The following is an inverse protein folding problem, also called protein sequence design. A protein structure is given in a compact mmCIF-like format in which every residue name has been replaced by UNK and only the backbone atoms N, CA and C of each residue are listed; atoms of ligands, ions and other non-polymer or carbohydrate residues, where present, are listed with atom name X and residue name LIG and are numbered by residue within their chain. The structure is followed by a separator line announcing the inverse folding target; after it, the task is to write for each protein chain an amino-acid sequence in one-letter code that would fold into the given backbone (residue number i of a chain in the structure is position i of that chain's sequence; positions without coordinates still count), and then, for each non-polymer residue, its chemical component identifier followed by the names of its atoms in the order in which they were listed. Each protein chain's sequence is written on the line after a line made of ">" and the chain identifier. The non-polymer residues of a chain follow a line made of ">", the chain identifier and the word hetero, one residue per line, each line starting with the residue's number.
data_IF_611862289544
#
_entry.id   IF_611862289544
#
_cell.length_a   1.000
_cell.length_b   1.000
_cell.length_c   1.000
_cell.angle_alpha   90.00
_cell.angle_beta   90.00
_cell.angle_gamma   90.00
#
_symmetry.space_group_name_H-M   'P 1'
#
loop_
_entity.id
_entity.type
_entity.pdbx_description
1 polymer ?
#
# COMPACT_ATOMS: atom_id res chain seq x y z
N UNK A 1 -17.81 -7.24 -4.78
CA UNK A 1 -16.39 -7.10 -6.13
C UNK A 1 -15.43 -8.44 -5.72
N UNK A 2 -15.11 -8.56 -6.62
CA UNK A 2 -13.96 -9.48 -6.73
C UNK A 2 -12.40 -8.78 -7.09
N UNK A 3 -11.33 -9.13 -7.03
CA UNK A 3 -10.02 -8.96 -6.99
C UNK A 3 -8.76 -10.16 -7.20
N UNK A 4 -8.12 -9.73 -8.10
CA UNK A 4 -6.75 -10.46 -8.69
C UNK A 4 -5.58 -9.90 -8.12
N UNK A 5 -4.47 -11.11 -8.29
CA UNK A 5 -3.07 -10.74 -7.61
C UNK A 5 -2.31 -9.48 -8.79
N UNK A 6 -3.23 -10.37 -10.68
CA UNK A 6 -2.35 -10.20 -11.49
C UNK A 6 -0.86 -10.84 -12.08
N UNK A 7 -0.64 -11.43 -11.18
CA UNK A 7 0.25 -12.45 -11.45
C UNK A 7 -0.65 -13.99 -12.02
N UNK A 8 -0.48 -14.09 -13.13
CA UNK A 8 -0.84 -14.70 -13.81
C UNK A 8 -0.58 -16.38 -13.30
N UNK A 9 0.18 -16.88 -12.78
CA UNK A 9 -0.01 -18.35 -12.27
C UNK A 9 -0.88 -18.41 -11.09
N UNK A 10 -0.29 -17.47 -9.88
CA UNK A 10 -1.17 -17.21 -8.53
C UNK A 10 -2.73 -17.13 -9.58
N UNK A 11 -3.03 -16.07 -10.22
CA UNK A 11 -4.47 -16.20 -10.15
C UNK A 11 -4.71 -17.49 -11.18
N UNK A 12 -4.16 -18.04 -11.88
CA UNK A 12 -4.26 -19.55 -12.32
C UNK A 12 -4.80 -20.86 -11.46
N UNK A 13 -4.15 -20.40 -10.35
CA UNK A 13 -4.27 -21.58 -9.20
C UNK A 13 -5.15 -21.20 -7.87
N UNK A 14 -5.73 -19.86 -7.72
CA UNK A 14 -6.55 -19.17 -6.76
C UNK A 14 -7.63 -18.69 -6.58
N UNK A 15 -7.74 -18.55 -8.49
CA UNK A 15 -8.94 -17.59 -8.92
C UNK A 15 -9.41 -16.52 -8.23
N UNK A 16 -10.01 -15.97 -8.10
CA UNK A 16 -11.12 -14.57 -8.05
C UNK A 16 -11.03 -14.35 -6.54
N UNK A 17 -10.34 -13.58 -5.75
CA UNK A 17 -10.68 -12.98 -4.54
C UNK A 17 -11.47 -12.08 -4.17
N UNK A 18 -12.73 -12.41 -3.06
CA UNK A 18 -13.46 -12.29 -2.80
C UNK A 18 -13.27 -10.63 -2.01
N UNK A 19 -13.51 -9.67 -2.08
CA UNK A 19 -13.83 -8.45 -1.33
C UNK A 19 -13.58 -8.48 0.30
N UNK A 20 -12.80 -8.46 1.05
CA UNK A 20 -13.08 -8.19 2.38
C UNK A 20 -11.60 -9.60 2.65
N UNK A 21 -11.21 -10.02 1.89
CA UNK A 21 -9.88 -11.29 2.20
C UNK A 21 -8.49 -10.20 2.62
N UNK A 22 -8.35 -11.22 3.70
CA UNK A 22 -6.80 -10.44 4.16
C UNK A 22 -6.20 -11.73 3.38
N UNK A 23 -4.98 -11.24 3.35
CA UNK A 23 -3.58 -12.28 2.51
C UNK A 23 -2.59 -11.98 3.41
N UNK A 24 -1.82 -13.10 3.96
CA UNK A 24 -0.35 -12.70 4.64
C UNK A 24 0.28 -13.25 3.63
N UNK A 25 1.74 -12.69 3.57
CA UNK A 25 2.90 -12.58 2.50
C UNK A 25 3.84 -13.30 3.59
N UNK A 26 4.16 -14.12 3.61
CA UNK A 26 5.57 -15.03 4.90
C UNK A 26 6.52 -15.67 3.87
N UNK A 27 7.72 -15.42 4.36
CA UNK A 27 8.80 -15.51 3.43
C UNK A 27 10.05 -15.01 3.66
N UNK A 28 11.67 -16.22 3.77
CA UNK A 28 12.81 -15.67 4.53
C UNK A 28 13.33 -13.69 4.09
N UNK A 29 13.63 -13.45 4.63
CA UNK A 29 14.48 -11.83 4.61
C UNK A 29 15.43 -12.21 2.46
N UNK A 30 14.72 -10.80 1.87
CA UNK A 30 15.41 -10.97 0.39
C UNK A 30 14.60 -12.23 -0.24
N UNK A 31 13.50 -12.31 -0.02
CA UNK A 31 12.60 -13.24 -0.91
C UNK A 31 11.90 -12.48 -1.90
N UNK A 32 12.10 -11.26 -1.89
CA UNK A 32 11.16 -10.91 -3.23
C UNK A 32 9.69 -10.37 -2.63
N UNK A 33 9.52 -10.41 -1.43
CA UNK A 33 7.74 -10.30 -0.99
C UNK A 33 7.85 -8.69 -1.26
N UNK A 34 8.51 -7.64 -0.99
CA UNK A 34 8.10 -6.64 -1.15
C UNK A 34 7.82 -6.28 -3.27
N UNK A 35 8.33 -7.05 -3.88
CA UNK A 35 8.43 -6.66 -5.17
C UNK A 35 7.13 -7.56 -5.42
N UNK A 36 6.25 -8.55 -4.68
CA UNK A 36 5.01 -9.06 -4.71
C UNK A 36 4.22 -8.29 -4.75
N UNK A 37 4.63 -7.24 -2.97
CA UNK A 37 3.17 -6.58 -2.77
C UNK A 37 3.40 -5.32 -3.60
N UNK A 38 4.16 -5.03 -4.42
CA UNK A 38 4.25 -3.76 -5.26
C UNK A 38 3.35 -4.36 -6.49
N UNK A 39 4.03 -5.63 -6.58
CA UNK A 39 3.41 -6.04 -8.06
C UNK A 39 1.64 -6.06 -8.48
N UNK A 40 1.41 -6.57 -7.17
CA UNK A 40 -0.59 -6.51 -6.74
C UNK A 40 -0.95 -5.41 -6.28
N UNK A 41 -0.53 -4.56 -5.37
CA UNK A 41 -0.81 -2.82 -5.65
C UNK A 41 -0.99 -2.43 -7.22
N UNK A 42 0.12 -2.31 -8.16
CA UNK A 42 0.45 -2.00 -9.43
C UNK A 42 -0.23 -2.34 -10.37
N UNK A 43 -0.86 -3.64 -10.01
CA UNK A 43 -2.61 -4.21 -11.05
C UNK A 43 -3.38 -3.96 -10.59
N UNK A 44 -3.80 -3.81 -9.37
CA UNK A 44 -5.06 -2.87 -8.81
C UNK A 44 -4.55 -1.80 -9.06
N UNK A 45 -4.15 -0.78 -9.33
CA UNK A 45 -4.12 0.50 -10.11
C UNK A 45 -4.52 0.76 -11.45
N UNK A 46 -3.35 -0.54 -12.44
CA UNK A 46 -4.11 -0.23 -13.77
C UNK A 46 -5.46 -0.41 -14.10
N UNK A 47 -5.83 -1.33 -12.76
CA UNK A 47 -7.83 -2.10 -12.84
C UNK A 47 -8.44 -0.56 -12.73
N UNK A 48 -7.57 0.64 -12.32
CA UNK A 48 -8.53 1.88 -11.92
C UNK A 48 -9.14 1.87 -10.73
N UNK A 49 -8.18 0.90 -9.88
CA UNK A 49 -8.34 0.62 -8.12
C UNK A 49 -7.66 1.24 -7.75
N UNK A 50 -8.09 1.65 -6.43
CA UNK A 50 -6.95 2.28 -5.04
C UNK A 50 -6.49 1.91 -4.64
N UNK A 51 -4.86 2.07 -3.80
CA UNK A 51 -4.13 1.28 -3.14
C UNK A 51 -3.76 2.31 -1.60
N UNK A 52 -3.81 1.68 -0.84
CA UNK A 52 -3.22 2.22 0.44
C UNK A 52 -2.13 1.22 0.95
N UNK A 53 -1.13 2.08 1.12
CA UNK A 53 0.20 0.98 1.51
C UNK A 53 1.06 1.86 2.86
N UNK A 54 0.88 0.75 3.90
CA UNK A 54 1.91 1.75 5.12
C UNK A 54 2.88 0.95 4.91
N UNK A 55 4.15 1.55 4.74
CA UNK A 55 5.46 0.88 4.56
C UNK A 55 6.02 1.45 6.07
N UNK A 56 6.52 0.55 6.31
CA UNK A 56 7.44 0.49 8.00
C UNK A 56 8.42 0.38 7.77
N UNK A 57 9.63 -0.17 6.41
CA UNK A 57 10.78 -0.66 6.08
C UNK A 57 11.56 0.83 5.34
N UNK A 58 10.59 1.38 4.88
CA UNK A 58 11.19 2.39 3.55
C UNK A 58 10.78 3.66 3.59
N UNK A 59 11.12 4.84 3.42
CA UNK A 59 10.86 6.09 3.59
C UNK A 59 9.56 6.00 1.85
N UNK A 60 8.14 6.84 2.44
CA UNK A 60 7.22 6.50 1.77
C UNK A 60 7.12 7.44 0.48
N UNK A 61 8.51 8.03 0.15
CA UNK A 61 9.29 8.51 -1.71
C UNK A 61 9.72 7.81 -2.18
N UNK A 62 10.20 6.41 -1.64
CA UNK A 62 10.70 5.23 -2.04
C UNK A 62 9.58 4.58 -2.94
N UNK A 63 8.79 4.27 -2.35
CA UNK A 63 7.54 3.20 -2.48
C UNK A 63 6.74 3.98 -3.54
N UNK A 64 7.06 5.41 -3.54
CA UNK A 64 6.24 6.19 -4.69
C UNK A 64 6.96 6.27 -5.65
N UNK A 65 7.98 6.53 -5.62
CA UNK A 65 9.29 6.53 -6.88
C UNK A 65 9.28 5.28 -7.60
N UNK A 66 8.78 4.31 -7.08
CA UNK A 66 9.07 2.39 -7.33
C UNK A 66 7.74 2.47 -8.33
N UNK A 67 6.50 3.34 -8.22
CA UNK A 67 5.46 3.32 -9.05
C UNK A 67 5.83 4.07 -10.43
N UNK A 68 6.30 5.21 -9.97
CA UNK A 68 6.66 6.58 -11.15
C UNK A 68 7.40 5.68 -11.99
N UNK A 69 8.84 4.92 -11.74
CA UNK A 69 9.38 4.28 -12.93
C UNK A 69 9.20 3.31 -13.12
N UNK A 70 7.83 2.78 -12.31
CA UNK A 70 7.68 1.40 -13.11
C UNK A 70 6.58 1.11 -14.63
N UNK A 71 5.35 2.44 -14.16
CA UNK A 71 4.92 2.47 -15.49
C UNK A 71 4.03 4.28 -15.02
N UNK A 72 4.29 5.23 -16.49
CA UNK A 72 3.79 6.11 -16.14
C UNK A 72 2.06 6.26 -16.49
N UNK A 73 1.63 5.48 -16.41
CA UNK A 73 0.32 5.42 -16.92
C UNK A 73 -0.40 4.99 -15.47
N UNK A 74 0.50 4.99 -14.59
CA UNK A 74 -0.27 4.75 -12.95
C UNK A 74 -0.92 6.07 -12.55
N UNK A 75 -2.48 5.83 -12.22
CA UNK A 75 -3.28 6.77 -12.11
C UNK A 75 -2.62 7.27 -10.01
N UNK A 76 -1.45 8.66 -10.05
CA UNK A 76 -1.12 8.24 -8.78
C UNK A 76 -1.89 8.75 -7.52
N UNK A 77 -2.94 9.74 -8.08
CA UNK A 77 -3.37 10.01 -6.78
C UNK A 77 -4.86 9.19 -6.61
N UNK A 78 -4.55 7.84 -6.67
CA UNK A 78 -5.75 6.41 -6.54
C UNK A 78 -4.41 6.05 -5.19
N UNK A 79 -3.39 6.31 -4.76
CA UNK A 79 -1.94 5.70 -4.77
C UNK A 79 -2.06 6.91 -2.99
N UNK A 80 -2.43 5.92 -1.95
CA UNK A 80 -2.37 6.56 -0.72
C UNK A 80 -0.74 5.81 0.09
N UNK A 81 -0.10 6.54 0.25
CA UNK A 81 0.95 5.72 1.27
C UNK A 81 1.13 6.85 2.92
N UNK A 82 1.15 5.64 3.75
CA UNK A 82 1.48 5.76 5.30
C UNK A 82 2.90 5.38 5.88
N UNK A 83 3.59 6.98 5.66
CA UNK A 83 5.02 6.54 6.10
C UNK A 83 5.95 6.41 7.83
N UNK A 84 5.73 5.39 8.00
CA UNK A 84 6.09 5.15 9.80
C UNK A 84 8.10 5.31 9.73
N UNK A 85 8.17 5.38 8.22
CA UNK A 85 10.21 5.91 9.28
C UNK A 85 10.65 6.89 9.08
N UNK A 86 9.94 7.72 8.26
CA UNK A 86 10.71 8.90 7.79
C UNK A 86 10.69 9.78 9.25
N UNK A 87 10.00 10.10 9.62
CA UNK A 87 9.83 10.63 11.31
C UNK A 87 10.87 9.90 12.66
N UNK A 88 10.48 8.62 11.97
CA UNK A 88 11.44 7.58 13.14
C UNK A 88 12.88 7.69 12.64
N UNK A 89 13.24 8.20 11.62
CA UNK A 89 15.11 8.90 11.53
C UNK A 89 15.09 9.92 11.87
N UNK A 90 14.23 10.63 12.61
CA UNK A 90 14.33 11.98 12.80
C UNK A 90 14.21 13.41 11.75
N UNK A 91 13.81 12.81 10.52
CA UNK A 91 13.86 13.73 9.33
C UNK A 91 12.16 14.40 9.34
N UNK A 92 11.92 15.58 9.50
CA UNK A 92 11.03 16.25 9.17
C UNK A 92 10.27 16.27 8.22
N UNK A 93 9.60 15.80 7.70
CA UNK A 93 8.50 15.74 6.08
C UNK A 93 6.92 16.43 6.52
N UNK A 94 6.69 17.17 5.70
CA UNK A 94 5.25 17.61 5.91
C UNK A 94 4.74 16.00 5.72
N UNK A 95 3.25 15.86 5.71
CA UNK A 95 2.18 15.05 4.58
C UNK A 95 1.92 16.09 3.07
N UNK A 96 1.68 14.91 2.29
CA UNK A 96 1.18 15.22 0.54
C UNK A 96 0.32 14.83 0.46
N UNK A 97 0.09 14.95 -0.90
CA UNK A 97 -1.58 14.30 -1.08
C UNK A 97 -1.17 12.59 -1.33
N UNK A 98 -0.59 11.80 -1.34
CA UNK A 98 0.36 10.66 -1.88
C UNK A 98 0.65 10.26 -0.55
N UNK A 99 1.61 10.92 0.10
CA UNK A 99 2.35 10.39 1.25
C UNK A 99 1.60 11.35 2.79
N UNK A 100 1.26 10.37 3.59
CA UNK A 100 0.86 10.85 5.41
C UNK A 100 2.11 9.97 6.24
N UNK A 101 2.51 11.16 7.11
CA UNK A 101 3.82 10.66 7.59
C UNK A 101 3.44 10.04 9.08
N UNK A 102 3.23 8.52 9.53
CA UNK A 102 3.03 8.27 10.92
C UNK A 102 4.47 8.64 11.82
N UNK A 103 3.87 8.56 13.27
CA UNK A 103 4.93 9.23 14.04
C UNK A 103 5.96 7.78 14.52
N UNK A 104 5.48 6.24 14.46
CA UNK A 104 6.36 5.45 14.18
C UNK A 104 5.16 3.96 13.81
N UNK A 105 6.32 2.87 13.49
CA UNK A 105 5.43 1.79 13.11
C UNK A 105 4.64 1.29 14.16
N UNK A 106 4.75 1.30 15.49
CA UNK A 106 4.14 0.85 16.86
C UNK A 106 2.73 1.85 16.98
N UNK A 107 2.79 3.08 16.43
CA UNK A 107 1.95 4.20 16.13
C UNK A 107 0.12 3.86 15.27
N UNK A 108 -0.47 2.46 16.24
CA UNK A 108 -1.27 1.54 15.59
C UNK A 108 -2.91 2.29 15.05
N UNK A 109 -2.75 3.50 16.36
CA UNK A 109 -3.98 5.12 16.13
C UNK A 109 -3.25 5.60 15.08
N UNK A 110 -2.28 6.11 15.25
CA UNK A 110 -1.76 7.21 14.13
C UNK A 110 -1.72 6.80 12.55
N UNK A 111 -1.53 5.70 12.24
CA UNK A 111 -1.41 4.69 11.26
C UNK A 111 -2.74 4.83 10.88
N UNK A 112 -3.80 4.25 12.00
CA UNK A 112 -5.14 3.96 11.35
C UNK A 112 -6.24 5.44 11.00
N UNK A 113 -5.74 6.36 12.03
CA UNK A 113 -6.78 7.84 11.35
C UNK A 113 -6.19 7.74 9.62
N UNK A 114 -4.81 8.12 9.61
CA UNK A 114 -4.04 8.41 8.00
C UNK A 114 -4.99 7.34 6.95
N UNK A 115 -5.03 5.74 7.19
CA UNK A 115 -5.52 4.71 6.47
C UNK A 115 -7.13 4.92 6.34
N UNK A 116 -8.03 5.73 7.17
CA UNK A 116 -9.13 6.23 7.17
C UNK A 116 -9.54 7.70 6.71
N UNK A 117 -8.58 8.16 6.66
CA UNK A 117 -8.45 9.55 5.59
C UNK A 117 -8.25 9.13 4.01
N UNK A 118 -7.42 8.26 3.78
CA UNK A 118 -7.37 7.85 2.58
C UNK A 118 -8.68 7.29 1.82
N UNK A 119 -8.91 6.45 2.95
CA UNK A 119 -10.15 5.63 1.90
C UNK A 119 -11.55 6.52 2.22
N UNK A 120 -11.49 8.06 3.00
CA UNK A 120 -12.45 8.27 2.78
C UNK A 120 -12.16 9.50 1.23
N UNK A 121 -11.04 10.04 1.25
CA UNK A 121 -10.66 11.02 0.03
C UNK A 121 -11.12 9.86 -1.39
N UNK A 122 -10.43 8.49 -1.13
CA UNK A 122 -10.56 7.60 -2.50
C UNK A 122 -12.37 7.12 -2.95
N UNK A 123 -12.97 7.19 -1.56
CA UNK A 123 -14.69 6.69 -1.94
C UNK A 123 -15.11 7.89 -1.80
N UNK A 124 -15.30 8.74 -1.47
CA UNK A 124 -16.00 10.13 -1.19
C UNK A 124 -15.93 10.84 -2.42
N UNK A 125 -14.21 10.96 -2.46
CA UNK A 125 -13.93 12.22 -3.78
C UNK A 125 -13.73 11.60 -5.00
N UNK A 126 -13.01 11.00 -4.71
CA UNK A 126 -12.20 9.89 -6.17
C UNK A 126 -13.28 9.02 -6.63
N UNK A 127 -14.71 8.56 -6.29
CA UNK A 127 -15.62 7.30 -6.22
C UNK A 127 -15.21 5.96 -6.46
N UNK A 128 -13.76 5.89 -6.29
CA UNK A 128 -13.19 4.56 -6.26
C UNK A 128 -12.93 3.35 -4.70
N UNK A 129 -14.68 3.08 -4.99
CA UNK A 129 -14.93 2.07 -4.14
C UNK A 129 -14.23 0.46 -4.04
N UNK A 130 -12.92 0.24 -4.87
CA UNK A 130 -12.22 -0.60 -4.49
C UNK A 130 -11.25 -0.21 -4.21
N UNK A 131 -10.90 -0.64 -3.00
CA UNK A 131 -9.37 -0.37 -2.40
C UNK A 131 -8.68 -1.33 -1.89
N UNK A 132 -7.19 -1.84 -2.21
CA UNK A 132 -6.39 -2.59 -1.23
C UNK A 132 -5.55 -1.69 -0.86
N UNK A 133 -5.25 -2.78 0.76
CA UNK A 133 -4.41 -1.94 1.73
C UNK A 133 -3.49 -3.29 2.06
N UNK A 134 -2.31 -2.30 1.88
CA UNK A 134 -1.52 -3.43 1.83
C UNK A 134 -0.46 -3.33 3.24
N UNK A 135 0.20 -3.69 3.92
CA UNK A 135 0.95 -3.44 5.08
C UNK A 135 2.31 -4.24 4.87
N UNK A 136 3.55 -3.32 4.84
CA UNK A 136 4.95 -3.47 4.75
C UNK A 136 5.45 -2.99 5.61
N UNK A 137 6.01 -3.66 6.80
CA UNK A 137 5.45 -5.02 7.40
C UNK A 137 4.90 -5.04 8.20
N UNK A 138 4.28 -6.38 8.59
CA UNK A 138 3.21 -6.44 9.99
C UNK A 138 4.89 -6.74 10.49
N UNK A 139 5.54 -7.39 10.56
CA UNK A 139 6.47 -7.84 11.74
C UNK A 139 7.11 -6.49 12.41
N UNK A 140 7.34 -5.78 12.05
CA UNK A 140 7.67 -4.00 12.70
C UNK A 140 6.78 -3.47 13.35
N UNK A 141 5.47 -3.67 13.64
CA UNK A 141 4.43 -3.47 13.94
C UNK A 141 4.43 -3.90 15.39
N UNK A 142 4.63 -5.67 15.10
CA UNK A 142 4.78 -6.26 16.12
C UNK A 142 5.65 -6.07 17.13
N UNK A 143 7.17 -5.54 16.56
CA UNK A 143 8.33 -5.57 17.31
C UNK A 143 8.46 -4.52 18.09
#
# INVERSE_FOLDING_TARGET
>A
MTYNFGISRLDELIGDIGGGTNIMVIGPPMSGKDDIINIVAYHGLIDNNAAVIVSTREPGTNVLEWFEHHDTNIPMDHIGIVDCVTRTLGFGAPDTENIKMASSPVDLTGIGVKISQFFEHFWMDLQLRKTRLCINSLSTILM
#
